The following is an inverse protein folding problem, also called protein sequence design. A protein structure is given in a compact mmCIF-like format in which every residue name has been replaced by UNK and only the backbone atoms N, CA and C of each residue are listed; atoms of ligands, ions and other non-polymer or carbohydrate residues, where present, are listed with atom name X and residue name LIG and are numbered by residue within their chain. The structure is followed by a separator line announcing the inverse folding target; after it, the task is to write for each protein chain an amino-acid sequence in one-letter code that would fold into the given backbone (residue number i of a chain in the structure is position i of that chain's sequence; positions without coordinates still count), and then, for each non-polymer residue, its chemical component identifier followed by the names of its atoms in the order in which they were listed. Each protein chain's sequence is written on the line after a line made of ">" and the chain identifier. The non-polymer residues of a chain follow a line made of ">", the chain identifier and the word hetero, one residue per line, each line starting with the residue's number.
data_IF_065566766313
#
_entry.id   IF_065566766313
#
_cell.length_a   1.000
_cell.length_b   1.000
_cell.length_c   1.000
_cell.angle_alpha   90.00
_cell.angle_beta   90.00
_cell.angle_gamma   90.00
#
_symmetry.space_group_name_H-M   'P 1'
#
loop_
_entity.id
_entity.type
_entity.pdbx_description
1 polymer ?
#
# COMPACT_ATOMS: atom_id res chain seq x y z
N UNK A 1 -7.61 -14.00 5.21
CA UNK A 1 -6.39 -14.35 6.26
C UNK A 1 -6.35 -14.89 7.31
N UNK A 2 -5.37 -16.22 7.44
CA UNK A 2 -5.91 -16.41 9.21
C UNK A 2 -5.46 -15.82 10.26
N UNK A 3 -6.59 -15.55 10.83
CA UNK A 3 -6.44 -14.51 12.42
C UNK A 3 -5.09 -15.79 13.73
N UNK A 4 -4.09 -15.34 13.72
CA UNK A 4 -3.48 -16.15 14.62
C UNK A 4 -4.12 -16.32 15.60
N UNK A 5 -4.50 -17.40 16.41
CA UNK A 5 -5.60 -17.15 17.75
C UNK A 5 -4.11 -16.66 19.15
N UNK A 6 -4.57 -16.09 19.80
CA UNK A 6 -3.88 -15.92 20.69
C UNK A 6 -3.18 -16.67 21.78
N UNK A 7 -3.95 -18.30 21.36
CA UNK A 7 -3.43 -19.17 22.11
C UNK A 7 -2.27 -19.52 21.47
N UNK A 8 -2.36 -20.00 20.24
CA UNK A 8 -1.14 -20.18 19.15
C UNK A 8 -0.30 -19.37 19.98
N UNK A 9 -0.06 -18.21 20.21
CA UNK A 9 1.07 -17.20 20.90
C UNK A 9 1.28 -17.71 22.34
N UNK A 10 0.86 -18.40 22.92
CA UNK A 10 0.92 -18.50 24.53
C UNK A 10 1.18 -19.64 24.78
N UNK A 11 1.46 -20.59 23.80
CA UNK A 11 2.16 -21.84 23.93
C UNK A 11 3.97 -21.60 23.23
N UNK A 12 4.24 -20.61 22.44
CA UNK A 12 5.26 -20.47 22.30
C UNK A 12 6.20 -20.17 23.04
N UNK A 13 7.46 -20.81 22.68
CA UNK A 13 9.02 -20.24 23.83
C UNK A 13 9.66 -18.68 23.42
N UNK A 14 9.77 -17.80 24.31
CA UNK A 14 10.11 -16.09 23.72
C UNK A 14 11.22 -16.00 22.71
N UNK A 15 12.18 -17.20 22.11
CA UNK A 15 12.83 -16.96 20.84
C UNK A 15 11.65 -16.88 19.99
N UNK A 16 11.03 -17.97 19.53
CA UNK A 16 9.98 -18.38 18.83
C UNK A 16 9.04 -17.11 18.97
N UNK A 17 8.39 -16.36 19.94
CA UNK A 17 7.81 -15.15 20.04
C UNK A 17 8.16 -14.20 19.48
N UNK A 18 9.46 -14.03 19.90
CA UNK A 18 9.80 -12.46 19.18
C UNK A 18 10.14 -12.53 17.70
N UNK A 19 10.47 -13.77 17.36
CA UNK A 19 10.53 -14.45 15.66
C UNK A 19 9.77 -14.10 15.05
N UNK A 20 8.13 -14.52 15.25
CA UNK A 20 6.86 -14.77 14.77
C UNK A 20 6.88 -13.22 14.88
N UNK A 21 6.71 -12.49 15.93
CA UNK A 21 6.14 -10.88 15.91
C UNK A 21 7.04 -9.95 14.27
N UNK A 22 8.87 -10.53 14.44
CA UNK A 22 8.89 -9.76 13.65
C UNK A 22 8.80 -9.70 11.84
N UNK A 23 8.32 -11.59 11.60
CA UNK A 23 7.63 -12.26 10.71
C UNK A 23 6.52 -11.58 10.28
N UNK A 24 5.54 -11.14 11.52
CA UNK A 24 4.20 -10.86 11.26
C UNK A 24 4.18 -9.24 10.96
N UNK A 25 5.17 -8.49 11.35
CA UNK A 25 6.00 -7.05 11.31
C UNK A 25 6.04 -6.69 9.77
N UNK A 26 6.76 -7.70 8.87
CA UNK A 26 7.16 -8.26 7.93
C UNK A 26 6.09 -8.33 7.33
N UNK A 27 5.43 -8.97 7.30
CA UNK A 27 3.99 -9.57 6.54
C UNK A 27 2.99 -8.42 6.27
N UNK A 28 2.71 -7.56 7.03
CA UNK A 28 1.81 -6.68 7.40
C UNK A 28 2.18 -5.87 6.80
N UNK A 29 3.17 -5.54 6.69
CA UNK A 29 4.20 -3.88 5.60
C UNK A 29 3.96 -4.05 4.26
N UNK A 30 3.94 -5.56 3.84
CA UNK A 30 4.11 -6.68 2.25
C UNK A 30 2.49 -6.16 2.01
N UNK A 31 1.50 -6.46 3.08
CA UNK A 31 -0.02 -6.76 3.23
C UNK A 31 -0.31 -5.17 2.52
N UNK A 32 -0.02 -3.90 3.62
CA UNK A 32 0.01 -2.69 3.37
C UNK A 32 0.42 -1.94 2.17
N UNK A 33 1.27 -2.67 1.55
CA UNK A 33 2.25 -2.02 -0.17
C UNK A 33 1.00 -2.82 -0.85
N UNK A 34 0.28 -3.72 -0.89
CA UNK A 34 0.09 -4.46 -1.75
C UNK A 34 -1.24 -3.96 -2.24
N UNK A 35 -1.99 -3.95 -0.97
CA UNK A 35 -3.19 -2.51 -0.85
C UNK A 35 -3.56 -1.60 -0.94
N UNK A 36 -2.29 -0.83 -1.23
CA UNK A 36 -1.87 0.36 -1.71
C UNK A 36 -1.91 0.68 -3.01
N UNK A 37 -0.57 -0.84 -3.58
CA UNK A 37 -0.67 -1.03 -5.26
C UNK A 37 -2.10 -1.59 -5.81
N UNK A 38 -3.14 -1.85 -5.01
CA UNK A 38 -4.57 -2.05 -6.02
C UNK A 38 -5.08 -0.95 -6.02
N UNK A 39 -5.20 -0.13 -4.70
CA UNK A 39 -5.75 1.32 -4.83
C UNK A 39 -5.32 2.06 -5.77
N UNK A 40 -3.87 2.68 -5.85
CA UNK A 40 -3.35 3.24 -7.15
C UNK A 40 -3.80 2.45 -8.39
N UNK A 41 -3.56 1.61 -9.01
CA UNK A 41 -3.83 0.64 -10.05
C UNK A 41 -5.00 1.35 -10.21
N UNK A 42 -6.81 0.81 -9.13
CA UNK A 42 -7.91 0.97 -9.69
C UNK A 42 -8.30 2.40 -9.68
N UNK A 43 -7.43 3.36 -8.79
CA UNK A 43 -7.97 5.21 -9.30
C UNK A 43 -6.99 4.97 -10.49
N UNK A 44 -5.79 5.21 -11.04
CA UNK A 44 -4.95 5.56 -11.88
C UNK A 44 -5.57 5.38 -13.10
N UNK A 45 -5.48 3.89 -13.24
CA UNK A 45 -5.97 3.14 -14.27
C UNK A 45 -7.42 4.04 -14.91
N UNK A 46 -8.33 3.89 -14.18
CA UNK A 46 -9.61 5.00 -14.65
C UNK A 46 -9.54 6.44 -15.23
N UNK A 47 -8.16 6.50 -14.35
CA UNK A 47 -8.03 8.16 -14.28
C UNK A 47 -6.57 8.73 -15.85
N UNK A 48 -6.19 7.87 -16.22
CA UNK A 48 -4.94 7.66 -17.13
C UNK A 48 -5.47 6.66 -18.51
N UNK A 49 -6.35 5.63 -18.39
CA UNK A 49 -6.40 4.35 -19.36
C UNK A 49 -8.01 4.85 -20.38
N UNK A 50 -7.91 5.70 -21.46
CA UNK A 50 -9.09 6.12 -22.08
C UNK A 50 -9.64 4.80 -22.27
N UNK A 51 -8.30 3.94 -23.48
CA UNK A 51 -8.51 3.18 -23.75
C UNK A 51 -7.63 2.07 -24.27
N UNK A 52 -7.61 0.82 -24.42
CA UNK A 52 -6.23 0.34 -24.30
C UNK A 52 -6.13 -0.40 -26.28
N UNK A 53 -5.27 0.38 -26.67
CA UNK A 53 -4.86 0.02 -28.01
C UNK A 53 -3.23 -0.85 -28.36
N UNK A 54 -2.75 -0.89 -27.92
CA UNK A 54 -2.11 -1.48 -27.52
C UNK A 54 -1.73 -2.51 -26.23
N UNK A 55 -0.79 -3.78 -26.48
CA UNK A 55 -0.34 -4.57 -25.29
C UNK A 55 0.51 -3.72 -23.99
N UNK A 56 1.43 -2.57 -24.63
CA UNK A 56 2.04 -1.67 -24.22
C UNK A 56 1.48 -0.41 -23.40
N UNK A 57 1.83 0.20 -22.73
CA UNK A 57 1.79 1.64 -21.78
C UNK A 57 2.02 2.68 -22.92
N UNK A 58 1.39 3.50 -23.64
CA UNK A 58 2.54 4.55 -24.21
C UNK A 58 3.14 5.34 -23.21
N UNK A 59 3.78 6.62 -24.04
CA UNK A 59 4.50 7.28 -23.37
C UNK A 59 3.83 8.51 -22.34
N UNK A 60 2.34 8.85 -22.37
CA UNK A 60 1.64 9.88 -22.27
C UNK A 60 0.66 8.97 -20.86
N UNK A 61 0.30 7.93 -21.38
CA UNK A 61 -0.20 7.08 -20.25
C UNK A 61 0.75 6.51 -19.35
N UNK A 62 1.92 6.35 -19.40
CA UNK A 62 3.14 6.18 -18.51
C UNK A 62 3.26 7.33 -17.93
N UNK A 63 3.74 8.50 -18.30
CA UNK A 63 3.96 9.60 -17.59
C UNK A 63 2.11 10.41 -16.41
N UNK A 64 1.18 10.20 -17.46
CA UNK A 64 0.03 9.85 -16.76
C UNK A 64 0.14 9.23 -14.86
N UNK A 65 0.23 7.88 -14.89
CA UNK A 65 0.21 7.26 -14.15
C UNK A 65 0.89 7.84 -13.15
N UNK A 66 2.75 7.92 -13.35
CA UNK A 66 3.25 8.33 -12.60
C UNK A 66 3.03 9.86 -11.96
N UNK A 67 2.39 10.66 -12.35
CA UNK A 67 1.55 12.05 -11.92
C UNK A 67 0.66 11.27 -11.39
N UNK A 68 -0.15 10.87 -11.62
CA UNK A 68 -1.41 9.99 -10.32
C UNK A 68 -0.72 9.97 -9.31
N UNK A 69 -0.20 8.57 -9.35
CA UNK A 69 0.74 8.66 -7.96
C UNK A 69 0.85 9.24 -6.83
N UNK A 70 2.57 10.10 -7.87
CA UNK A 70 2.49 11.36 -6.71
C UNK A 70 1.63 12.37 -6.62
N UNK A 71 0.42 12.87 -7.74
CA UNK A 71 -0.17 13.78 -6.54
C UNK A 71 -0.82 13.27 -5.55
N UNK A 72 -1.34 12.04 -5.48
CA UNK A 72 -1.80 11.39 -4.29
C UNK A 72 -1.29 11.70 -3.06
N UNK A 73 -0.08 11.34 -3.65
CA UNK A 73 1.37 11.08 -2.07
C UNK A 73 0.86 12.60 -1.84
N UNK A 74 1.40 13.41 -2.54
CA UNK A 74 1.53 14.86 -2.15
C UNK A 74 0.32 15.61 -1.87
N UNK A 75 -0.64 14.91 -2.09
CA UNK A 75 -2.27 15.64 -1.43
C UNK A 75 -1.89 15.30 0.12
N UNK A 76 -1.87 13.84 0.08
CA UNK A 76 -2.12 13.13 1.75
C UNK A 76 -1.50 13.92 2.58
N UNK A 77 0.20 14.26 2.26
CA UNK A 77 1.21 14.51 2.74
C UNK A 77 0.76 16.07 2.92
N UNK A 78 -0.19 16.90 2.60
CA UNK A 78 -0.66 18.40 2.51
C UNK A 78 -1.49 18.11 3.68
N UNK A 79 -2.68 17.26 3.85
CA UNK A 79 -3.35 17.05 4.46
C UNK A 79 -2.99 16.50 5.53
N UNK A 80 -1.88 16.03 5.81
CA UNK A 80 -1.52 15.28 7.31
C UNK A 80 -1.18 16.65 7.90
N UNK A 81 0.09 17.07 7.21
CA UNK A 81 0.75 18.40 7.90
C UNK A 81 -0.15 19.39 7.97
N UNK A 82 -1.68 19.61 7.13
CA UNK A 82 -2.52 20.53 7.71
C UNK A 82 -3.34 20.00 9.38
N UNK A 83 -3.81 18.73 9.32
CA UNK A 83 -4.22 18.46 10.32
C UNK A 83 -3.41 18.48 11.49
N UNK A 84 -2.15 19.07 11.58
CA UNK A 84 -0.58 18.73 12.35
C UNK A 84 -0.85 19.99 12.94
N UNK A 85 -0.64 20.93 12.13
CA UNK A 85 -1.05 22.46 12.21
C UNK A 85 -1.88 22.53 13.40
N UNK A 86 -2.82 22.19 13.34
CA UNK A 86 -4.63 22.09 14.10
C UNK A 86 -4.73 22.02 15.25
N UNK A 87 -3.58 21.43 15.96
CA UNK A 87 -3.09 20.52 16.93
C UNK A 87 -2.32 21.82 18.04
#
# INVERSE_FOLDING_TARGET
>A
MSALSQDNLQNLDEASKKELMTFLESENSKQKIQMSIHKFTNICFNQCIDSISDAGLSSQESDCLKNCVNRFLDTNISIVKGLQNLQ
#
